data_IF_300755420104
#
_entry.id   IF_300755420104
#
_cell.length_a   1.000
_cell.length_b   1.000
_cell.length_c   1.000
_cell.angle_alpha   90.00
_cell.angle_beta   90.00
_cell.angle_gamma   90.00
#
_symmetry.space_group_name_H-M   'P 1'
#
loop_
_entity.id
_entity.type
_entity.pdbx_description
1 polymer ?
#
# COMPACT_ATOMS: atom_id res chain seq x y z
N UNK A 1 18.94 7.90 11.46
CA UNK A 1 18.37 7.07 10.86
C UNK A 1 17.94 7.53 9.48
N UNK A 2 17.91 6.38 8.28
CA UNK A 2 16.88 6.79 6.98
C UNK A 2 15.46 6.16 7.05
N UNK A 3 14.67 7.41 7.29
CA UNK A 3 13.13 7.25 7.23
C UNK A 3 12.88 7.64 5.92
N UNK A 4 13.58 6.78 4.55
CA UNK A 4 13.36 7.25 3.65
C UNK A 4 12.54 6.27 2.41
N UNK A 5 11.76 6.54 1.76
CA UNK A 5 10.79 5.68 0.75
C UNK A 5 11.61 5.98 -0.62
N UNK A 6 12.25 4.42 -0.73
CA UNK A 6 13.04 4.74 -2.39
C UNK A 6 11.61 4.38 -3.82
N UNK A 7 10.73 4.82 -3.20
CA UNK A 7 9.70 4.38 -4.66
C UNK A 7 9.93 2.82 -5.15
N UNK A 8 10.65 1.91 -4.39
CA UNK A 8 10.42 0.62 -5.20
C UNK A 8 8.77 -0.34 -5.38
N UNK A 9 7.92 0.38 -4.91
CA UNK A 9 6.58 -0.17 -4.81
C UNK A 9 6.57 -1.30 -4.20
N UNK A 10 7.22 -2.27 -3.59
CA UNK A 10 6.98 -3.49 -2.87
C UNK A 10 5.53 -3.39 -1.82
N UNK A 11 5.88 -2.11 -1.04
CA UNK A 11 4.59 -1.93 0.26
C UNK A 11 3.32 -1.71 -0.58
N UNK A 12 2.87 -1.41 -1.80
CA UNK A 12 1.93 -1.04 -2.88
C UNK A 12 1.43 -2.32 -3.42
N UNK A 13 2.41 -3.55 -3.10
CA UNK A 13 2.26 -4.88 -3.37
C UNK A 13 1.67 -6.03 -2.41
N UNK A 14 1.76 -5.03 -1.36
CA UNK A 14 1.84 -6.18 -0.42
C UNK A 14 0.33 -5.70 0.73
N UNK A 15 0.54 -4.39 1.05
CA UNK A 15 -0.14 -4.01 2.19
C UNK A 15 -1.36 -2.95 1.61
N UNK A 16 -2.76 -3.46 2.46
CA UNK A 16 -4.23 -3.26 2.19
C UNK A 16 -3.74 -1.31 3.04
N UNK A 17 -4.19 -0.69 2.52
CA UNK A 17 -4.11 0.81 3.08
C UNK A 17 -5.36 1.33 3.48
N UNK A 18 -5.53 1.12 4.34
CA UNK A 18 -6.99 1.85 5.25
C UNK A 18 -6.53 3.33 5.10
N UNK A 19 -7.52 4.10 4.94
CA UNK A 19 -7.52 5.67 5.05
C UNK A 19 -8.01 6.40 6.34
N UNK A 20 -7.49 7.37 6.75
CA UNK A 20 -8.40 7.94 8.00
C UNK A 20 -9.57 8.57 7.52
N UNK A 21 -10.68 9.21 8.04
CA UNK A 21 -11.89 9.87 8.29
C UNK A 21 -11.67 10.44 7.32
N UNK A 22 -10.84 11.62 7.63
CA UNK A 22 -10.34 12.63 6.32
C UNK A 22 -10.30 12.42 5.18
N UNK A 23 -9.32 11.34 5.15
CA UNK A 23 -8.89 10.77 4.00
C UNK A 23 -10.03 10.37 2.90
N UNK A 24 -10.62 9.22 3.93
CA UNK A 24 -11.46 8.76 3.07
C UNK A 24 -12.94 9.89 2.32
N UNK A 25 -13.36 10.57 3.30
CA UNK A 25 -14.04 11.69 2.94
C UNK A 25 -14.50 12.18 2.23
N UNK A 26 -12.66 13.08 2.26
CA UNK A 26 -11.89 14.39 0.77
C UNK A 26 -12.31 13.49 -0.05
N UNK A 27 -12.75 12.16 -0.60
CA UNK A 27 -12.88 11.86 -2.33
C UNK A 27 -11.72 11.84 -2.88
N UNK A 28 -10.82 12.22 -2.08
CA UNK A 28 -9.47 12.23 -3.01
C UNK A 28 -8.79 11.05 -3.87
N UNK A 29 -9.16 9.78 -3.00
CA UNK A 29 -8.49 8.35 -3.11
C UNK A 29 -9.69 7.72 -4.12
N UNK A 30 -9.32 6.83 -5.44
CA UNK A 30 -9.73 5.93 -4.96
C UNK A 30 -10.07 4.28 -4.13
N UNK A 31 -11.45 3.80 -3.48
CA UNK A 31 -11.07 2.91 -2.32
C UNK A 31 -12.20 2.04 -3.00
N UNK A 32 -11.91 1.15 -2.01
CA UNK A 32 -12.84 -0.48 -2.24
C UNK A 32 -14.08 -0.06 -2.20
N UNK A 33 -14.88 -0.69 -3.20
CA UNK A 33 -16.43 -0.73 -2.90
C UNK A 33 -16.92 0.72 -3.43
N UNK A 34 -16.17 1.56 -3.93
CA UNK A 34 -16.68 3.15 -4.34
C UNK A 34 -17.89 2.46 -5.41
N UNK A 35 -17.23 1.92 -6.18
CA UNK A 35 -18.57 1.54 -7.05
C UNK A 35 -20.17 1.27 -6.96
N UNK A 36 -20.07 1.07 -5.74
CA UNK A 36 -21.94 0.59 -4.79
C UNK A 36 -21.90 1.60 -3.87
N UNK A 37 -21.39 2.77 -4.03
CA UNK A 37 -21.64 3.79 -3.50
C UNK A 37 -20.56 4.76 -2.56
N UNK A 38 -20.68 5.37 -1.72
CA UNK A 38 -20.25 5.91 -0.03
C UNK A 38 -20.59 5.63 0.64
N UNK A 39 -20.16 5.09 1.81
CA UNK A 39 -20.66 4.55 2.88
C UNK A 39 -20.77 5.82 3.87
N UNK A 40 -21.54 6.87 4.02
CA UNK A 40 -21.36 8.00 4.95
C UNK A 40 -20.66 7.52 6.58
N UNK A 41 -21.39 6.83 7.03
CA UNK A 41 -20.74 6.04 8.45
C UNK A 41 -19.42 5.35 8.29
N UNK A 42 -18.16 6.01 9.12
CA UNK A 42 -17.03 6.01 8.33
C UNK A 42 -16.60 4.37 9.95
N UNK A 43 -17.13 4.38 10.75
CA UNK A 43 -16.97 2.77 11.33
C UNK A 43 -17.23 2.01 10.75
N UNK A 44 -18.42 1.78 10.00
CA UNK A 44 -19.26 1.26 9.12
C UNK A 44 -18.38 0.53 8.03
N UNK A 45 -18.10 1.56 7.24
CA UNK A 45 -16.83 2.00 6.08
C UNK A 45 -15.55 0.94 6.19
N UNK A 46 -15.36 0.99 7.48
CA UNK A 46 -13.92 0.96 7.94
C UNK A 46 -14.15 -0.74 8.21
N UNK A 47 -15.30 -0.97 9.01
CA UNK A 47 -15.77 -2.71 9.38
C UNK A 47 -15.79 -3.37 8.01
N UNK A 48 -16.70 -3.04 6.78
CA UNK A 48 -16.30 -3.41 5.56
C UNK A 48 -15.67 -3.29 4.68
N UNK A 49 -14.54 -2.57 5.27
CA UNK A 49 -12.99 -2.44 4.36
C UNK A 49 -13.27 -1.50 2.95
N UNK A 50 -14.97 -0.68 2.98
CA UNK A 50 -14.76 0.32 2.24
C UNK A 50 -14.08 1.32 2.21
N UNK A 51 -13.04 1.89 3.02
CA UNK A 51 -12.14 2.91 3.35
C UNK A 51 -10.88 2.35 2.77
N UNK A 52 -10.52 1.21 2.58
CA UNK A 52 -9.30 0.65 1.50
C UNK A 52 -9.28 1.41 0.78
N UNK A 53 -7.75 1.50 0.10
CA UNK A 53 -7.44 1.51 -1.12
C UNK A 53 -7.83 0.62 -2.34
N UNK A 54 -8.31 1.09 -3.49
CA UNK A 54 -8.76 0.57 -4.20
C UNK A 54 -7.66 -0.59 -4.41
N UNK A 55 -7.55 -2.07 -5.14
CA UNK A 55 -6.66 -3.22 -5.39
C UNK A 55 -6.68 -2.81 -6.94
N UNK A 56 -6.26 -3.54 -7.47
CA UNK A 56 -5.94 -4.13 -9.32
C UNK A 56 -6.43 -5.36 -9.26
N UNK A 57 -7.03 -6.17 -9.48
CA UNK A 57 -6.87 -7.37 -10.23
C UNK A 57 -5.89 -8.54 -9.40
N UNK A 58 -4.77 -8.03 -9.60
CA UNK A 58 -3.24 -8.89 -9.29
C UNK A 58 -2.93 -8.53 -8.25
N UNK A 59 -3.82 -8.06 -6.96
CA UNK A 59 -4.36 -7.46 -5.96
C UNK A 59 -2.99 -6.61 -4.96
N UNK A 60 -2.64 -5.35 -6.00
CA UNK A 60 -1.25 -4.82 -5.75
C UNK A 60 -2.57 -2.99 -5.83
N UNK A 61 -1.96 -1.98 -5.19
CA UNK A 61 -2.50 -1.05 -5.33
C UNK A 61 -3.03 -0.22 -6.16
N UNK A 62 -4.11 0.83 -6.53
CA UNK A 62 -4.24 0.98 -7.71
C UNK A 62 -2.93 1.84 -8.43
N UNK A 63 -2.53 2.45 -7.34
CA UNK A 63 -1.75 3.22 -7.56
C UNK A 63 -0.52 3.30 -8.08
N UNK A 64 0.21 1.99 -8.17
CA UNK A 64 0.85 1.22 -8.17
C UNK A 64 1.41 1.61 -9.88
N UNK A 65 2.49 2.16 -10.52
CA UNK A 65 2.59 2.01 -11.86
C UNK A 65 4.07 1.91 -11.73
N UNK A 66 4.17 0.81 -13.14
CA UNK A 66 5.48 0.12 -13.24
C UNK A 66 5.81 -0.67 -11.85
N UNK A 67 7.31 0.04 -11.48
CA UNK A 67 7.78 -0.12 -10.01
C UNK A 67 7.40 0.82 -9.34
N UNK A 68 6.43 1.97 -9.65
CA UNK A 68 6.57 3.43 -8.53
C UNK A 68 4.91 3.29 -8.15
N UNK A 69 5.16 4.30 -6.87
CA UNK A 69 4.13 4.85 -6.25
C UNK A 69 3.97 6.09 -7.54
N UNK A 70 2.05 5.92 -7.94
CA UNK A 70 2.33 7.62 -9.07
C UNK A 70 1.58 8.49 -8.19
N UNK A 71 1.34 8.27 -6.60
CA UNK A 71 0.67 9.44 -5.66
C UNK A 71 1.55 9.59 -5.33
N UNK A 72 3.07 9.38 -4.86
CA UNK A 72 4.71 9.57 -3.80
C UNK A 72 3.77 10.58 -3.37
N UNK A 73 3.71 11.53 -3.63
CA UNK A 73 4.13 13.12 -3.03
C UNK A 73 2.61 13.51 -2.18
N UNK A 74 1.58 12.71 -2.77
CA UNK A 74 0.21 12.73 -1.92
C UNK A 74 -0.44 11.41 -1.17
N UNK A 75 0.76 10.89 -1.31
CA UNK A 75 0.06 9.11 -0.64
C UNK A 75 -0.58 9.32 0.87
N UNK A 76 -1.52 8.51 1.24
CA UNK A 76 -2.12 8.68 2.69
C UNK A 76 -1.10 8.89 3.65
N UNK A 77 -1.75 9.10 4.87
CA UNK A 77 -1.18 9.29 6.14
C UNK A 77 -0.20 8.00 6.94
N UNK A 78 -0.77 7.04 6.41
CA UNK A 78 -0.25 5.36 6.70
C UNK A 78 1.20 5.00 6.20
N UNK A 79 0.64 5.74 5.01
CA UNK A 79 1.62 5.71 3.47
C UNK A 79 3.36 6.64 3.87
N UNK A 80 3.04 7.87 4.46
CA UNK A 80 4.15 8.46 4.75
C UNK A 80 4.60 8.21 5.93
N UNK A 81 4.03 7.06 7.07
CA UNK A 81 4.38 7.41 8.65
C UNK A 81 5.34 5.50 8.32
N UNK A 82 4.73 4.85 7.22
CA UNK A 82 6.13 3.71 6.92
C UNK A 82 7.00 3.82 6.12
N UNK A 83 7.91 3.52 6.66
CA UNK A 83 9.07 3.29 6.21
C UNK A 83 9.94 2.00 6.43
N UNK A 84 10.19 1.07 5.27
CA UNK A 84 10.75 -0.15 5.67
C UNK A 84 11.98 -0.53 5.66
N UNK A 85 13.10 0.40 5.97
CA UNK A 85 13.96 1.28 6.95
C UNK A 85 13.97 1.48 7.87
N UNK A 86 12.88 1.86 8.71
CA UNK A 86 12.79 2.31 9.97
C UNK A 86 13.00 1.04 11.03
N UNK A 87 13.21 1.47 11.99
CA UNK A 87 13.85 0.05 13.23
C UNK A 87 12.76 0.09 14.31
N UNK A 88 11.66 1.08 14.23
CA UNK A 88 10.21 0.66 14.87
C UNK A 88 9.76 -0.71 15.18
N UNK A 89 9.44 -1.16 16.37
CA UNK A 89 8.77 -2.30 16.94
C UNK A 89 7.87 -2.53 16.02
N UNK A 90 6.89 -1.09 15.97
CA UNK A 90 5.02 -1.33 15.57
C UNK A 90 5.42 -2.23 14.10
N UNK A 91 6.63 -2.13 13.45
CA UNK A 91 6.59 -1.80 11.95
C UNK A 91 7.41 -3.33 11.77
N UNK A 92 7.71 -3.78 12.47
CA UNK A 92 9.11 -5.23 12.75
C UNK A 92 8.01 -6.46 11.50
N UNK A 93 7.14 -6.59 11.57
CA UNK A 93 6.51 -7.84 10.86
C UNK A 93 6.01 -7.37 9.14
N UNK A 94 6.24 -5.66 9.16
CA UNK A 94 5.84 -5.36 7.79
C UNK A 94 7.24 -4.98 7.27
N UNK A 95 8.30 -4.85 7.88
CA UNK A 95 9.84 -4.72 7.33
C UNK A 95 9.71 -6.03 6.86
N UNK A 96 9.68 -6.98 7.93
CA UNK A 96 10.24 -8.78 7.61
C UNK A 96 9.32 -9.12 6.05
N UNK A 97 8.30 -8.86 6.03
CA UNK A 97 7.21 -9.22 4.78
C UNK A 97 7.77 -8.81 3.96
N UNK A 98 8.18 -7.51 3.53
CA UNK A 98 8.93 -6.58 2.55
C UNK A 98 9.99 -6.91 2.44
N UNK A 99 11.00 -7.43 2.87
CA UNK A 99 12.56 -7.97 2.68
C UNK A 99 12.26 -9.34 2.02
N UNK A 100 11.18 -10.19 2.59
CA UNK A 100 10.67 -11.99 1.77
C UNK A 100 10.65 -11.18 0.51
N UNK A 101 9.65 -10.12 0.08
CA UNK A 101 9.44 -9.85 -1.02
C UNK A 101 10.13 -9.74 -2.02
N UNK A 102 11.22 -8.77 -1.26
CA UNK A 102 12.14 -8.40 -1.90
C UNK A 102 13.15 -9.58 -2.66
N UNK A 103 13.78 -9.68 -1.98
CA UNK A 103 14.19 -11.32 -1.95
C UNK A 103 13.73 -12.33 -2.95
N UNK A 104 12.55 -12.46 -2.93
CA UNK A 104 11.38 -13.12 -4.15
C UNK A 104 11.41 -12.37 -5.77
N UNK A 105 11.14 -11.40 -5.39
CA UNK A 105 11.35 -10.13 -6.86
C UNK A 105 12.72 -10.45 -6.87
N UNK A 106 13.75 -10.39 -6.44
CA UNK A 106 15.00 -10.01 -6.89
C UNK A 106 15.39 -11.73 -7.76
N UNK A 107 15.02 -13.06 -6.95
CA UNK A 107 15.55 -14.23 -7.90
C UNK A 107 14.79 -14.36 -8.65
N UNK A 108 12.85 -13.69 -8.69
CA UNK A 108 12.30 -13.91 -10.05
C UNK A 108 13.27 -12.96 -11.55
N UNK A 109 14.24 -11.97 -10.88
CA UNK A 109 14.85 -11.39 -11.97
C UNK A 109 16.42 -12.23 -12.71
N UNK A 110 16.71 -13.36 -11.58
CA UNK A 110 17.87 -14.03 -12.26
C UNK A 110 17.92 -14.87 -13.35
N UNK A 111 18.42 -15.09 -14.41
CA UNK A 111 17.40 -15.93 -15.84
C UNK A 111 17.78 -17.15 -15.26
N UNK A 112 18.31 -17.76 -14.58
CA UNK A 112 18.31 -19.15 -13.72
C UNK A 112 16.71 -19.68 -13.87
N UNK A 113 15.70 -18.83 -13.58
CA UNK A 113 14.34 -19.15 -13.08
C UNK A 113 13.59 -18.52 -14.19
N UNK A 114 13.63 -18.19 -15.22
CA UNK A 114 12.94 -17.54 -16.32
C UNK A 114 12.86 -19.21 -17.67
N UNK A 115 11.99 -20.08 -16.78
CA UNK A 115 11.39 -21.98 -17.80
C UNK A 115 10.09 -21.69 -17.48
#
# INVERSE_FOLDING_TARGET
MINKCFQCGICCRLFLVNLSEDEYHSGKYKTQLKEFGTIDDFDKATECGANILKQKENGSCIYLKGNKCNIHKTRPQVCREFFCTSNLKKFRYMIEQTEEKRTILEKKKSPKYKY
#
